data_IF_317011766997
#
_entry.id   IF_317011766997
#
_cell.length_a   1.000
_cell.length_b   1.000
_cell.length_c   1.000
_cell.angle_alpha   90.00
_cell.angle_beta   90.00
_cell.angle_gamma   90.00
#
_symmetry.space_group_name_H-M   'P 1'
#
loop_
_entity.id
_entity.type
_entity.pdbx_description
1 polymer ?
#
# COMPACT_ATOMS: atom_id res chain seq x y z
N UNK A 1 -29.77 -85.41 -28.94
CA UNK A 1 -29.12 -84.18 -29.99
C UNK A 1 -29.58 -82.80 -29.35
N UNK A 2 -29.01 -82.20 -28.68
CA UNK A 2 -27.51 -82.02 -28.38
C UNK A 2 -27.17 -80.69 -27.87
N UNK A 3 -26.93 -80.83 -26.57
CA UNK A 3 -25.66 -80.32 -25.91
C UNK A 3 -24.90 -78.66 -25.91
N UNK A 4 -24.94 -78.60 -24.96
CA UNK A 4 -24.26 -76.90 -24.45
C UNK A 4 -24.82 -76.02 -23.38
N UNK A 5 -24.37 -76.83 -22.30
CA UNK A 5 -22.96 -75.77 -21.36
C UNK A 5 -23.28 -75.02 -21.06
N UNK A 6 -23.65 -74.56 -19.89
CA UNK A 6 -22.95 -73.78 -18.79
C UNK A 6 -22.69 -72.10 -18.95
N UNK A 7 -22.91 -71.41 -17.74
CA UNK A 7 -22.23 -70.32 -17.25
C UNK A 7 -22.25 -69.23 -17.00
N UNK A 8 -22.60 -68.66 -15.79
CA UNK A 8 -22.21 -67.13 -15.34
C UNK A 8 -23.05 -66.19 -15.54
N UNK A 9 -23.82 -65.62 -13.89
CA UNK A 9 -24.11 -64.26 -13.99
C UNK A 9 -23.21 -63.11 -14.92
N UNK A 10 -23.73 -62.06 -15.13
CA UNK A 10 -22.91 -60.48 -14.49
C UNK A 10 -24.29 -59.69 -14.71
N UNK A 11 -24.52 -58.69 -13.76
CA UNK A 11 -25.36 -57.65 -13.56
C UNK A 11 -24.85 -56.35 -14.44
N UNK A 12 -26.08 -56.07 -14.93
CA UNK A 12 -26.14 -54.70 -15.22
C UNK A 12 -27.88 -54.38 -14.98
N UNK A 13 -28.44 -54.22 -14.88
CA UNK A 13 -30.08 -53.87 -15.24
C UNK A 13 -29.88 -52.09 -14.48
N UNK A 14 -29.02 -51.25 -15.76
CA UNK A 14 -29.37 -49.91 -16.31
C UNK A 14 -30.76 -49.70 -16.90
N UNK A 15 -31.15 -48.45 -16.56
CA UNK A 15 -32.64 -48.16 -17.43
C UNK A 15 -34.11 -48.29 -16.17
N UNK A 16 -34.01 -46.79 -15.38
CA UNK A 16 -35.31 -46.85 -14.45
C UNK A 16 -35.17 -45.34 -14.37
N UNK A 17 -36.42 -44.82 -15.39
CA UNK A 17 -37.11 -43.48 -15.20
C UNK A 17 -36.81 -41.55 -14.77
N UNK A 18 -37.30 -41.23 -16.02
CA UNK A 18 -37.10 -39.65 -15.88
C UNK A 18 -37.91 -39.13 -14.47
N UNK A 19 -37.12 -38.48 -13.90
CA UNK A 19 -38.01 -37.41 -13.37
C UNK A 19 -37.56 -36.11 -13.64
N UNK A 20 -37.23 -35.30 -15.10
CA UNK A 20 -37.05 -33.82 -14.67
C UNK A 20 -37.81 -32.76 -13.75
N UNK A 21 -36.61 -32.43 -12.84
CA UNK A 21 -37.05 -31.15 -11.67
C UNK A 21 -37.37 -30.37 -12.68
N UNK A 22 -38.57 -29.79 -13.12
CA UNK A 22 -39.05 -28.42 -13.65
C UNK A 22 -37.85 -27.09 -13.13
N UNK A 23 -37.17 -26.84 -14.15
CA UNK A 23 -36.52 -25.57 -14.67
C UNK A 23 -37.60 -24.56 -14.50
N UNK A 24 -37.66 -23.71 -13.88
CA UNK A 24 -38.00 -22.76 -13.49
C UNK A 24 -37.44 -21.20 -14.66
N UNK A 25 -38.70 -21.37 -15.64
CA UNK A 25 -38.07 -20.13 -16.69
C UNK A 25 -38.12 -18.81 -16.63
N UNK A 26 -37.85 -18.35 -14.89
CA UNK A 26 -37.57 -17.38 -14.94
C UNK A 26 -36.08 -17.19 -14.40
N UNK A 27 -34.95 -18.24 -14.42
CA UNK A 27 -33.29 -18.55 -14.23
C UNK A 27 -32.75 -17.79 -15.06
N UNK A 28 -33.11 -17.50 -16.14
CA UNK A 28 -32.40 -16.42 -17.34
C UNK A 28 -32.27 -15.13 -17.71
N UNK A 29 -32.57 -14.26 -16.46
CA UNK A 29 -32.77 -12.98 -16.12
C UNK A 29 -32.28 -12.28 -15.37
N UNK A 30 -31.65 -12.85 -14.08
CA UNK A 30 -30.82 -12.59 -13.12
C UNK A 30 -29.50 -12.91 -12.84
N UNK A 31 -29.13 -13.82 -13.82
CA UNK A 31 -27.68 -14.50 -13.84
C UNK A 31 -26.47 -13.01 -13.90
N UNK A 32 -26.90 -12.26 -14.64
CA UNK A 32 -25.87 -11.19 -14.62
C UNK A 32 -25.90 -10.34 -13.55
N UNK A 33 -27.28 -9.64 -12.65
CA UNK A 33 -27.03 -9.37 -11.77
C UNK A 33 -26.68 -9.95 -10.61
N UNK A 34 -26.79 -10.82 -10.20
CA UNK A 34 -25.92 -12.33 -9.19
C UNK A 34 -25.09 -12.10 -8.90
N UNK A 35 -24.21 -12.14 -10.41
CA UNK A 35 -22.83 -12.15 -10.84
C UNK A 35 -21.99 -10.81 -10.26
N UNK A 36 -23.06 -9.86 -10.56
CA UNK A 36 -22.51 -8.03 -10.41
C UNK A 36 -22.37 -8.05 -8.96
N UNK A 37 -23.70 -8.75 -8.02
CA UNK A 37 -23.67 -8.09 -6.80
C UNK A 37 -22.33 -9.30 -6.00
N UNK A 38 -21.99 -10.61 -6.29
CA UNK A 38 -20.80 -11.51 -5.74
C UNK A 38 -19.96 -10.49 -6.09
N UNK A 39 -19.32 -10.12 -7.87
CA UNK A 39 -18.25 -9.94 -7.68
C UNK A 39 -18.07 -8.37 -7.00
N UNK A 40 -18.66 -7.44 -7.02
CA UNK A 40 -19.51 -6.02 -5.85
C UNK A 40 -19.17 -5.89 -4.68
N UNK A 41 -19.07 -7.84 -4.42
CA UNK A 41 -18.85 -8.08 -2.46
C UNK A 41 -17.68 -8.56 -2.64
N UNK A 42 -16.91 -9.33 -3.14
CA UNK A 42 -15.49 -9.84 -3.47
C UNK A 42 -14.65 -8.92 -3.91
N UNK A 43 -15.08 -7.59 -4.24
CA UNK A 43 -14.36 -6.52 -4.69
C UNK A 43 -14.00 -5.78 -3.34
N UNK A 44 -15.29 -5.35 -2.34
CA UNK A 44 -15.59 -4.79 -1.53
C UNK A 44 -14.57 -5.38 -0.26
N UNK A 45 -14.88 -6.60 -0.56
CA UNK A 45 -14.05 -7.47 0.75
C UNK A 45 -12.43 -7.32 0.84
N UNK A 46 -11.94 -7.50 -0.81
CA UNK A 46 -10.64 -7.23 -0.92
C UNK A 46 -9.92 -6.08 -1.08
N UNK A 47 -10.67 -4.81 -1.70
CA UNK A 47 -10.36 -3.44 -1.32
C UNK A 47 -10.20 -2.75 -0.04
N UNK A 48 -11.28 -3.25 1.01
CA UNK A 48 -11.09 -3.07 2.13
C UNK A 48 -10.59 -3.44 3.08
N UNK A 49 -9.34 -2.73 3.45
CA UNK A 49 -8.35 -2.85 4.48
C UNK A 49 -9.19 -3.19 6.04
N UNK A 50 -8.37 -4.83 6.49
CA UNK A 50 -9.05 -5.08 7.36
C UNK A 50 -8.53 -4.38 8.92
N UNK A 51 -7.34 -3.89 9.12
CA UNK A 51 -6.51 -3.34 9.64
C UNK A 51 -6.69 -1.28 9.47
N UNK A 52 -6.06 -0.54 10.30
CA UNK A 52 -6.24 0.78 10.08
C UNK A 52 -4.29 0.96 10.62
N UNK A 53 -3.81 2.19 10.10
CA UNK A 53 -2.69 2.92 10.32
C UNK A 53 -2.98 4.64 10.89
N UNK A 54 -2.24 5.19 12.09
CA UNK A 54 -2.28 6.05 11.61
C UNK A 54 -0.96 6.95 12.06
N UNK A 55 -0.79 8.63 11.91
CA UNK A 55 0.47 9.06 11.98
C UNK A 55 0.67 9.45 13.40
N UNK A 56 1.49 8.74 13.93
CA UNK A 56 2.54 9.40 15.58
C UNK A 56 3.08 10.13 15.89
N UNK A 57 3.53 11.12 14.52
CA UNK A 57 4.79 12.09 15.06
C UNK A 57 5.46 11.89 14.46
N UNK A 58 6.09 10.72 13.94
CA UNK A 58 7.07 10.03 13.72
C UNK A 58 7.23 8.92 12.83
N UNK A 59 6.46 8.52 12.73
CA UNK A 59 6.09 6.82 12.01
C UNK A 59 4.47 6.69 11.87
N UNK A 60 4.50 5.55 11.31
CA UNK A 60 2.85 4.75 11.22
C UNK A 60 3.10 3.76 11.94
N UNK A 61 1.40 3.56 12.97
CA UNK A 61 1.35 2.36 14.00
C UNK A 61 0.19 1.68 13.19
N UNK A 62 -0.34 0.56 13.69
CA UNK A 62 -1.54 -0.13 13.85
C UNK A 62 -2.29 0.60 14.52
N UNK A 63 -3.85 0.78 14.51
CA UNK A 63 -4.75 1.13 15.35
C UNK A 63 -6.09 0.65 14.89
N UNK A 64 -6.82 0.11 15.89
CA UNK A 64 -8.29 0.22 15.86
C UNK A 64 -9.13 1.52 14.39
N UNK A 65 -9.30 1.00 13.62
CA UNK A 65 -10.45 1.78 12.54
C UNK A 65 -11.29 2.25 13.18
N UNK A 66 -12.04 2.17 14.50
CA UNK A 66 -12.88 2.85 14.90
C UNK A 66 -12.46 3.83 15.96
N UNK A 67 -10.70 4.00 16.75
CA UNK A 67 -10.62 4.36 17.01
C UNK A 67 -10.75 6.28 17.06
N UNK A 68 -11.17 6.55 17.98
CA UNK A 68 -11.77 8.68 17.70
C UNK A 68 -10.78 9.07 18.25
N UNK A 69 -9.70 8.36 19.13
CA UNK A 69 -8.60 9.06 20.23
C UNK A 69 -7.13 9.65 19.49
N UNK A 70 -7.40 8.84 18.47
CA UNK A 70 -6.08 9.60 17.64
C UNK A 70 -5.93 10.90 17.02
N UNK A 71 -5.16 11.70 17.32
CA UNK A 71 -4.69 12.80 17.10
C UNK A 71 -4.79 13.04 15.33
N UNK A 72 -4.09 12.37 14.87
CA UNK A 72 -4.12 12.37 13.22
C UNK A 72 -5.02 11.53 12.68
N UNK A 73 -4.90 11.32 10.81
CA UNK A 73 -5.97 10.65 10.65
C UNK A 73 -5.88 9.24 10.46
N UNK A 74 -6.92 8.74 11.21
CA UNK A 74 -6.80 7.29 10.70
C UNK A 74 -6.88 6.71 9.21
N UNK A 75 -6.05 5.63 8.65
CA UNK A 75 -6.41 5.17 7.38
C UNK A 75 -5.98 4.10 7.07
N UNK A 76 -6.25 3.08 6.13
CA UNK A 76 -6.37 1.90 5.56
C UNK A 76 -4.86 1.74 6.08
N UNK A 77 -4.32 0.47 6.20
CA UNK A 77 -3.20 -0.04 6.85
C UNK A 77 -2.72 -0.29 5.31
N UNK A 78 -1.30 0.41 4.99
CA UNK A 78 -0.02 0.11 4.25
C UNK A 78 0.83 -0.61 4.47
N UNK A 79 1.17 -2.05 4.90
CA UNK A 79 2.15 -2.58 5.35
C UNK A 79 3.73 -1.99 4.71
N UNK A 80 3.50 -1.51 3.60
CA UNK A 80 5.20 -0.99 2.85
C UNK A 80 5.43 0.63 4.08
N UNK A 81 4.62 1.44 4.08
CA UNK A 81 4.49 2.37 4.98
C UNK A 81 4.79 2.46 6.50
N UNK A 82 3.77 1.29 6.82
CA UNK A 82 4.11 0.82 8.19
C UNK A 82 5.29 0.55 8.35
N UNK A 83 6.11 -0.42 7.71
CA UNK A 83 7.20 -0.79 8.20
C UNK A 83 8.92 0.02 8.19
N UNK A 84 8.55 1.38 6.99
CA UNK A 84 9.43 1.59 5.94
C UNK A 84 9.18 3.16 6.18
N UNK A 85 8.01 3.86 6.24
CA UNK A 85 7.88 5.30 6.28
C UNK A 85 8.18 6.25 7.54
N UNK A 86 9.19 6.18 7.77
CA UNK A 86 9.16 7.17 9.26
C UNK A 86 9.99 8.63 8.65
N UNK A 87 9.49 9.65 9.92
CA UNK A 87 10.11 10.67 9.33
C UNK A 87 11.80 10.97 10.08
N UNK A 88 12.90 11.48 9.55
CA UNK A 88 14.00 11.73 10.03
C UNK A 88 14.04 13.05 10.74
N UNK A 89 14.32 12.90 11.92
CA UNK A 89 14.84 13.79 12.80
C UNK A 89 16.09 14.01 12.64
N UNK A 90 16.89 15.38 12.45
CA UNK A 90 18.46 15.49 12.27
C UNK A 90 18.81 15.72 13.64
N UNK A 91 19.77 15.31 14.07
CA UNK A 91 20.96 15.40 13.79
C UNK A 91 22.47 13.98 13.45
N UNK A 92 21.98 12.62 13.89
CA UNK A 92 22.32 12.11 13.14
C UNK A 92 22.94 10.75 12.13
N UNK A 93 21.62 10.89 11.70
CA UNK A 93 20.95 10.06 10.70
C UNK A 93 21.49 10.20 9.15
N UNK A 94 21.58 12.03 8.89
CA UNK A 94 21.36 12.36 7.51
C UNK A 94 22.94 11.58 6.95
N UNK A 95 23.46 10.75 6.21
CA UNK A 95 24.76 10.67 5.37
C UNK A 95 24.43 11.08 4.06
N UNK A 96 25.82 11.82 3.55
CA UNK A 96 25.86 11.83 2.28
C UNK A 96 25.29 10.68 1.27
N UNK A 97 25.45 9.71 1.58
CA UNK A 97 25.30 8.31 0.75
C UNK A 97 23.81 7.73 1.05
N UNK A 98 22.90 8.63 1.69
CA UNK A 98 21.63 8.19 1.78
C UNK A 98 21.25 9.30 0.55
N UNK A 99 21.74 10.04 0.45
CA UNK A 99 21.44 10.86 -1.21
C UNK A 99 20.74 10.12 -2.13
N UNK A 100 19.12 10.04 -3.30
CA UNK A 100 18.26 9.33 -3.42
C UNK A 100 17.66 8.51 -3.08
N UNK A 101 17.68 8.35 -1.34
CA UNK A 101 17.32 7.49 -0.78
C UNK A 101 16.11 7.97 0.73
N UNK A 102 16.33 9.51 0.20
CA UNK A 102 15.37 10.28 1.27
C UNK A 102 15.03 11.12 0.38
N UNK A 103 13.48 11.56 1.59
CA UNK A 103 12.57 11.97 0.93
C UNK A 103 12.40 13.33 1.70
N UNK A 104 11.66 14.91 1.11
CA UNK A 104 11.98 15.79 1.64
C UNK A 104 10.70 16.41 1.80
N UNK A 105 10.00 17.10 2.60
CA UNK A 105 9.00 17.56 2.06
C UNK A 105 9.27 19.32 3.00
N UNK A 106 8.39 20.84 2.30
CA UNK A 106 8.57 21.86 2.48
C UNK A 106 7.24 22.47 2.41
N UNK A 107 6.68 22.93 3.85
CA UNK A 107 5.63 22.99 3.86
C UNK A 107 5.83 24.82 5.51
N UNK A 108 4.91 25.75 4.90
CA UNK A 108 5.16 27.08 5.33
C UNK A 108 6.43 27.25 6.36
N UNK A 109 7.96 27.12 5.52
CA UNK A 109 9.22 27.27 5.71
C UNK A 109 9.78 26.29 6.14
N UNK A 110 9.23 24.93 6.96
CA UNK A 110 9.54 24.04 7.79
C UNK A 110 10.03 23.20 6.43
N UNK A 111 10.84 22.64 6.93
CA UNK A 111 11.44 21.39 5.91
C UNK A 111 11.70 20.16 6.73
N UNK A 112 11.30 19.07 6.22
CA UNK A 112 10.80 17.49 7.20
C UNK A 112 11.55 16.46 6.05
N UNK A 113 12.36 15.68 6.43
CA UNK A 113 12.69 14.72 6.23
C UNK A 113 12.34 13.30 6.31
N UNK A 114 12.19 12.16 5.29
CA UNK A 114 11.50 11.17 4.98
C UNK A 114 12.56 9.92 4.73
N UNK A 115 12.28 8.97 5.54
CA UNK A 115 13.29 7.47 5.08
C UNK A 115 11.83 6.86 3.45
N UNK A 116 10.86 7.45 2.96
CA UNK A 116 10.26 6.71 1.90
C UNK A 116 9.61 7.83 1.11
N UNK A 117 9.02 7.32 -0.37
CA UNK A 117 8.36 8.65 -1.09
C UNK A 117 6.70 8.33 -0.71
N UNK A 118 5.98 9.03 -1.11
CA UNK A 118 4.63 9.37 -1.14
C UNK A 118 4.68 10.99 -0.57
N UNK A 119 3.21 10.83 -0.13
CA UNK A 119 2.22 11.67 0.52
C UNK A 119 2.53 12.17 1.94
N UNK A 120 2.94 13.55 2.33
CA UNK A 120 3.23 13.87 3.76
C UNK A 120 2.09 13.62 4.77
N UNK A 121 2.29 13.03 5.83
CA UNK A 121 1.13 11.95 6.61
C UNK A 121 0.37 12.91 7.42
N UNK A 122 0.84 14.54 7.73
CA UNK A 122 -0.11 15.27 8.05
C UNK A 122 -0.88 16.04 6.53
N UNK A 123 -0.05 16.52 5.36
CA UNK A 123 -0.88 17.09 4.79
C UNK A 123 -0.82 16.65 3.25
N UNK A 124 -2.15 15.64 3.27
CA UNK A 124 -2.09 14.90 2.75
C UNK A 124 -1.88 14.89 1.15
N UNK A 125 -2.02 16.44 0.51
CA UNK A 125 -2.05 16.75 -0.62
C UNK A 125 -0.83 17.61 -0.85
N UNK A 126 -0.12 16.64 -0.37
CA UNK A 126 1.37 17.59 -0.59
C UNK A 126 2.41 16.09 -0.71
N UNK A 127 2.84 15.82 -1.72
CA UNK A 127 3.87 15.07 -2.29
C UNK A 127 5.03 15.18 -1.58
N UNK A 128 5.81 13.95 -1.29
CA UNK A 128 7.10 14.23 -0.92
C UNK A 128 8.49 14.39 -1.80
N UNK A 129 8.85 14.82 -1.52
CA UNK A 129 10.37 15.09 -3.33
C UNK A 129 11.20 14.29 -2.65
N UNK A 130 11.92 13.74 -3.73
CA UNK A 130 13.74 12.66 -3.61
C UNK A 130 14.28 14.42 -3.16
N UNK A 131 15.50 13.87 -2.45
CA UNK A 131 16.48 14.79 -2.19
C UNK A 131 17.58 14.50 -3.22
N UNK A 132 17.93 15.56 -3.44
CA UNK A 132 19.04 15.83 -4.70
C UNK A 132 19.90 16.59 -3.57
N UNK A 133 21.70 16.30 -4.40
CA UNK A 133 22.25 17.06 -3.95
C UNK A 133 22.64 18.62 -3.58
N UNK A 134 21.76 19.46 -4.42
CA UNK A 134 21.11 20.26 -4.40
C UNK A 134 20.36 20.53 -2.92
N UNK A 135 19.79 19.73 -2.79
CA UNK A 135 18.44 20.14 -1.62
C UNK A 135 19.72 20.04 -0.18
N UNK A 136 20.09 18.25 -0.65
CA UNK A 136 20.93 18.76 0.95
C UNK A 136 21.87 19.25 1.18
N UNK A 137 22.53 20.25 0.31
CA UNK A 137 23.42 21.08 0.45
C UNK A 137 22.77 22.45 1.17
N UNK A 138 21.51 22.51 0.64
CA UNK A 138 20.82 23.76 1.33
C UNK A 138 20.05 23.38 2.53
N UNK A 139 19.89 23.11 2.44
CA UNK A 139 18.99 22.14 3.71
C UNK A 139 19.82 21.54 5.12
N UNK A 140 20.35 20.14 4.54
CA UNK A 140 20.97 19.27 5.35
C UNK A 140 22.56 19.97 5.85
N UNK A 141 23.33 19.96 4.46
CA UNK A 141 24.86 20.72 4.95
C UNK A 141 24.89 22.24 5.90
N UNK A 142 23.84 23.01 5.40
CA UNK A 142 23.85 24.30 6.17
C UNK A 142 23.32 24.07 7.34
N UNK A 143 23.13 23.46 8.26
CA UNK A 143 22.45 23.44 9.69
C UNK A 143 24.06 23.47 10.18
N UNK A 144 23.60 24.18 11.32
CA UNK A 144 25.30 24.80 11.55
C UNK A 144 25.08 23.82 12.74
N UNK A 145 25.86 23.12 13.30
CA UNK A 145 26.39 23.31 14.59
C UNK A 145 27.41 24.48 14.79
N UNK A 146 27.08 25.69 15.71
CA UNK A 146 27.51 26.56 15.97
C UNK A 146 29.12 26.56 15.78
N UNK A 147 29.79 27.00 15.09
CA UNK A 147 31.53 27.56 15.30
C UNK A 147 32.51 26.32 14.35
N UNK A 148 31.92 26.12 12.78
CA UNK A 148 33.35 25.66 12.19
C UNK A 148 32.97 26.24 10.75
N UNK A 149 34.33 28.05 10.57
CA UNK A 149 34.54 28.38 9.61
C UNK A 149 33.75 27.66 8.19
N UNK A 150 32.85 28.81 7.88
CA UNK A 150 33.06 28.90 6.34
C UNK A 150 33.85 30.00 5.47
N UNK A 151 34.79 29.34 4.75
CA UNK A 151 35.96 29.89 4.30
C UNK A 151 36.04 29.42 2.91
N UNK A 152 34.58 28.45 2.14
CA UNK A 152 34.63 28.41 1.01
C UNK A 152 33.36 28.49 0.21
N UNK A 153 33.06 28.93 -0.92
CA UNK A 153 33.69 30.19 -1.57
C UNK A 153 33.09 30.94 -2.22
N UNK A 154 33.12 32.23 -2.23
CA UNK A 154 32.65 33.20 -3.23
C UNK A 154 33.46 33.13 -4.58
N UNK A 155 33.40 32.28 -5.08
CA UNK A 155 34.29 32.35 -6.50
C UNK A 155 33.02 33.27 -7.52
N UNK A 156 32.81 34.06 -7.53
CA UNK A 156 31.83 34.57 -8.35
C UNK A 156 33.45 35.32 -9.48
N UNK A 157 33.47 34.87 -10.47
CA UNK A 157 33.44 35.77 -11.88
C UNK A 157 35.04 36.08 -11.28
N UNK A 158 36.33 35.26 -12.43
CA UNK A 158 37.53 35.97 -13.08
C UNK A 158 36.88 36.32 -14.53
N UNK A 159 36.90 37.59 -14.94
CA UNK A 159 36.80 38.68 -15.95
C UNK A 159 38.39 38.42 -16.59
N UNK A 160 38.80 37.43 -17.85
CA UNK A 160 39.82 38.08 -18.84
C UNK A 160 39.09 37.84 -20.20
#
# INVERSE_FOLDING_TARGET
SSEGVDESQRNKNESGSQKKPFLNRHTLRFTGATSFIIAIFITIHFLTPKDCMCWDGEKYIQVDCQDKTQAYQVIGLDQDRLEHFRKITPPDILRVKDIGNIWYSKIDNEVEFFTGPGYHPVRLNKSLKAVTKHIWVTYVSITPDSNQHVQFGIMQKQKE
#
